data_IF_297169584516
#
_entry.id   IF_297169584516
#
_cell.length_a   1.000
_cell.length_b   1.000
_cell.length_c   1.000
_cell.angle_alpha   90.00
_cell.angle_beta   90.00
_cell.angle_gamma   90.00
#
_symmetry.space_group_name_H-M   'P 1'
#
loop_
_entity.id
_entity.type
_entity.pdbx_description
1 polymer ?
#
# COMPACT_ATOMS: atom_id res chain seq x y z
N UNK A 1 5.79 -32.44 -11.00
CA UNK A 1 5.61 -31.40 -9.71
C UNK A 1 6.23 -30.11 -10.54
N UNK A 2 7.70 -30.03 -11.58
CA UNK A 2 8.01 -28.87 -11.96
C UNK A 2 7.20 -28.94 -13.00
N UNK A 3 6.96 -29.43 -14.31
CA UNK A 3 5.86 -29.56 -15.03
C UNK A 3 4.30 -28.75 -14.82
N UNK A 4 4.10 -29.70 -13.36
CA UNK A 4 2.86 -28.94 -13.21
C UNK A 4 2.95 -27.89 -12.66
N UNK A 5 3.66 -27.69 -11.69
CA UNK A 5 4.11 -25.71 -11.50
C UNK A 5 3.82 -24.94 -12.82
N UNK A 6 4.81 -25.42 -13.59
CA UNK A 6 4.95 -24.88 -14.74
C UNK A 6 3.49 -24.92 -16.08
N UNK A 7 2.84 -25.79 -15.76
CA UNK A 7 1.88 -26.04 -16.65
C UNK A 7 0.28 -24.95 -15.73
N UNK A 8 0.60 -25.04 -14.27
CA UNK A 8 -0.35 -23.73 -13.15
C UNK A 8 0.18 -22.83 -13.87
N UNK A 9 1.25 -22.02 -13.45
CA UNK A 9 1.26 -20.41 -13.49
C UNK A 9 1.32 -20.38 -14.87
N UNK A 10 1.25 -21.37 -16.11
CA UNK A 10 1.00 -20.73 -17.66
C UNK A 10 -0.30 -20.74 -17.85
N UNK A 11 -1.15 -21.22 -16.72
CA UNK A 11 -2.96 -20.53 -16.72
C UNK A 11 -3.18 -19.18 -16.94
N UNK A 12 -2.01 -18.46 -17.05
CA UNK A 12 -2.28 -16.84 -17.35
C UNK A 12 -2.60 -16.25 -16.29
N UNK A 13 -3.84 -16.80 -15.44
CA UNK A 13 -4.08 -15.68 -14.19
C UNK A 13 -3.28 -16.10 -13.18
N UNK A 14 -2.33 -16.88 -13.05
CA UNK A 14 -1.47 -16.88 -11.66
C UNK A 14 -0.14 -15.76 -12.34
N UNK A 15 -0.11 -15.67 -13.50
CA UNK A 15 1.27 -14.39 -13.70
C UNK A 15 0.93 -13.69 -13.45
N UNK A 16 -0.30 -12.88 -14.04
CA UNK A 16 -1.05 -11.30 -13.93
C UNK A 16 -0.68 -11.39 -11.87
N UNK A 17 -1.45 -11.87 -11.70
CA UNK A 17 -1.55 -12.31 -9.66
C UNK A 17 -0.50 -11.88 -9.45
N UNK A 18 0.96 -13.00 -9.72
CA UNK A 18 1.85 -12.51 -8.97
C UNK A 18 2.61 -11.36 -9.48
N UNK A 19 2.47 -10.41 -11.03
CA UNK A 19 3.12 -9.54 -10.57
C UNK A 19 2.53 -8.28 -10.11
N UNK A 20 1.28 -8.67 -10.26
CA UNK A 20 0.30 -7.03 -9.31
C UNK A 20 1.02 -7.51 -7.64
N UNK A 21 1.14 -8.51 -7.03
CA UNK A 21 1.26 -8.40 -5.93
C UNK A 21 3.06 -7.99 -5.59
N UNK A 22 4.17 -8.54 -6.74
CA UNK A 22 5.29 -8.23 -6.83
C UNK A 22 5.39 -6.44 -6.63
N UNK A 23 4.99 -6.17 -8.00
CA UNK A 23 4.61 -4.59 -7.71
C UNK A 23 4.18 -4.04 -6.22
N UNK A 24 3.33 -4.36 -6.35
CA UNK A 24 2.70 -3.73 -4.84
C UNK A 24 3.41 -3.84 -3.57
N UNK A 25 4.26 -4.64 -3.40
CA UNK A 25 5.23 -4.82 -2.57
C UNK A 25 6.57 -3.97 -3.16
N UNK A 26 7.34 -4.30 -3.72
CA UNK A 26 8.46 -3.31 -3.98
C UNK A 26 7.85 -1.43 -4.21
N UNK A 27 6.65 -1.42 -4.74
CA UNK A 27 6.19 0.06 -4.85
C UNK A 27 6.36 0.63 -2.96
N UNK A 28 5.53 -0.26 -2.39
CA UNK A 28 4.89 -0.16 -1.02
C UNK A 28 6.63 0.24 -0.45
N UNK A 29 7.83 -0.41 -0.37
CA UNK A 29 8.63 -0.16 0.19
C UNK A 29 9.69 1.07 -0.59
N UNK A 30 9.57 1.63 -1.66
CA UNK A 30 9.68 3.03 -2.02
C UNK A 30 9.66 4.15 -1.09
N UNK A 31 7.34 3.92 -1.24
CA UNK A 31 6.89 4.85 -0.52
C UNK A 31 7.22 5.17 0.37
N UNK A 32 7.68 3.97 1.34
CA UNK A 32 7.98 3.63 3.28
C UNK A 32 9.26 4.21 3.23
N UNK A 33 10.24 4.25 2.42
CA UNK A 33 11.42 5.06 2.02
C UNK A 33 12.09 6.13 2.39
N UNK A 34 10.51 6.43 0.95
CA UNK A 34 10.47 8.45 0.94
C UNK A 34 10.25 8.90 2.22
N UNK A 35 8.71 8.20 2.66
CA UNK A 35 8.19 8.82 3.66
C UNK A 35 9.34 8.87 4.99
N UNK A 36 9.74 7.68 5.28
CA UNK A 36 10.93 7.58 6.70
C UNK A 36 12.31 8.32 6.52
N UNK A 37 12.41 8.92 4.90
CA UNK A 37 13.89 9.44 4.50
C UNK A 37 13.33 10.63 4.71
N UNK A 38 12.32 11.30 4.41
CA UNK A 38 12.01 12.73 3.87
C UNK A 38 11.23 13.22 4.87
N UNK A 39 9.88 12.74 4.71
CA UNK A 39 8.80 13.15 5.67
C UNK A 39 8.57 13.67 7.49
N UNK A 40 9.15 12.02 7.14
CA UNK A 40 9.14 11.86 9.08
C UNK A 40 10.41 13.08 9.87
N UNK A 41 11.58 12.83 8.97
CA UNK A 41 12.22 14.32 9.25
C UNK A 41 11.73 15.41 9.63
N UNK A 42 10.85 15.95 8.74
CA UNK A 42 10.03 17.20 8.07
C UNK A 42 8.82 17.43 9.79
N UNK A 43 8.44 16.56 9.52
CA UNK A 43 7.19 16.31 10.84
C UNK A 43 8.08 16.54 12.27
N UNK A 44 9.12 15.50 12.58
CA UNK A 44 10.03 15.99 13.42
C UNK A 44 10.23 16.89 14.10
N UNK A 45 10.20 17.72 12.93
CA UNK A 45 10.85 19.48 12.96
C UNK A 45 9.62 20.56 13.34
N UNK A 46 8.75 20.14 12.18
CA UNK A 46 7.49 21.27 12.45
C UNK A 46 6.81 21.37 14.21
N UNK A 47 6.98 20.40 15.04
CA UNK A 47 6.55 20.34 16.24
C UNK A 47 6.46 19.51 17.04
N UNK A 48 6.52 17.87 16.73
CA UNK A 48 6.60 16.85 17.49
C UNK A 48 7.43 15.93 16.85
N UNK A 49 8.63 15.10 18.01
CA UNK A 49 9.46 14.04 17.43
C UNK A 49 8.68 12.82 16.81
N UNK A 50 9.23 11.63 16.42
CA UNK A 50 8.20 10.39 16.09
C UNK A 50 6.92 10.59 16.29
N UNK A 51 6.50 10.11 17.66
CA UNK A 51 5.27 10.63 18.57
C UNK A 51 5.23 11.67 19.57
N UNK A 52 3.77 12.09 19.22
CA UNK A 52 3.39 13.47 19.73
C UNK A 52 2.84 12.68 21.53
N UNK A 53 4.22 12.40 22.64
CA UNK A 53 4.42 12.21 24.16
C UNK A 53 3.04 12.71 24.20
N UNK A 54 1.74 11.95 24.55
CA UNK A 54 0.60 12.18 25.31
C UNK A 54 0.68 10.84 26.24
N UNK A 55 1.65 10.71 27.15
CA UNK A 55 1.33 9.62 28.07
C UNK A 55 0.50 9.54 29.33
N UNK A 56 -0.64 8.57 29.06
CA UNK A 56 -1.33 8.20 30.56
C UNK A 56 -0.63 7.33 31.29
N UNK A 57 -0.16 7.59 32.64
CA UNK A 57 0.18 6.67 33.24
C UNK A 57 -0.67 5.41 33.98
N UNK A 58 -0.65 4.24 33.48
CA UNK A 58 -2.25 3.37 33.96
C UNK A 58 -1.33 2.64 35.17
N UNK A 59 0.10 1.96 35.00
CA UNK A 59 0.69 1.11 36.23
C UNK A 59 2.11 1.01 35.85
N UNK A 60 2.59 0.80 37.54
CA UNK A 60 4.15 0.51 37.89
C UNK A 60 4.69 -0.68 37.37
N UNK A 61 5.07 -0.89 36.51
CA UNK A 61 6.39 -2.18 35.83
C UNK A 61 7.31 -1.90 35.76
N UNK A 62 7.98 -2.73 36.29
CA UNK A 62 9.75 -3.33 36.45
C UNK A 62 9.69 -2.82 34.99
N UNK A 63 10.02 -2.81 33.74
CA UNK A 63 10.13 -2.71 32.62
C UNK A 63 11.68 -2.53 31.56
N UNK A 64 12.59 -3.40 31.77
CA UNK A 64 14.16 -3.40 31.16
C UNK A 64 14.10 -2.20 29.90
N UNK A 65 14.86 -1.28 29.84
CA UNK A 65 15.09 -0.59 28.72
C UNK A 65 16.76 -0.71 28.39
N UNK A 66 16.26 -1.43 27.29
CA UNK A 66 17.48 -1.29 26.68
C UNK A 66 17.82 -0.16 25.62
N UNK A 67 18.48 1.08 25.94
CA UNK A 67 19.06 2.19 25.03
C UNK A 67 20.36 2.00 24.24
N UNK A 68 20.11 2.10 23.11
CA UNK A 68 21.26 2.33 22.49
C UNK A 68 22.12 3.18 22.16
N UNK A 69 23.10 3.66 22.91
CA UNK A 69 23.98 4.52 23.05
C UNK A 69 24.65 4.98 21.77
N UNK A 70 24.84 6.25 21.03
CA UNK A 70 25.90 6.28 20.13
C UNK A 70 26.95 5.48 19.67
N UNK A 71 27.27 5.06 20.67
CA UNK A 71 28.52 4.17 20.29
C UNK A 71 28.33 2.49 20.22
N UNK A 72 26.89 2.46 20.09
CA UNK A 72 26.34 1.01 19.80
C UNK A 72 26.81 -0.43 21.40
N UNK A 73 26.86 0.39 22.22
CA UNK A 73 26.73 -0.68 23.23
C UNK A 73 25.17 -0.45 24.10
N UNK A 74 24.93 -1.52 24.30
CA UNK A 74 23.53 -1.65 24.92
C UNK A 74 23.70 -1.39 26.59
N UNK A 75 23.39 -0.15 27.03
CA UNK A 75 23.55 0.35 28.53
C UNK A 75 21.89 -0.64 29.11
N UNK A 76 21.62 -1.39 29.83
CA UNK A 76 20.46 -2.00 30.67
C UNK A 76 20.53 -1.35 31.56
N UNK A 77 19.56 -0.26 31.94
CA UNK A 77 19.10 0.23 33.19
C UNK A 77 17.97 -0.13 33.92
N UNK A 78 18.01 -0.58 34.67
CA UNK A 78 16.67 -1.15 35.22
C UNK A 78 16.07 0.25 35.98
N UNK A 79 14.83 0.49 34.80
CA UNK A 79 13.88 1.51 35.32
C UNK A 79 12.63 1.19 35.59
N UNK A 80 12.42 2.13 36.64
CA UNK A 80 10.57 1.90 36.59
C UNK A 80 9.67 2.81 35.44
N UNK A 81 9.71 1.71 34.88
CA UNK A 81 8.87 2.24 33.73
C UNK A 81 7.44 2.24 33.63
N UNK A 82 6.78 3.43 33.56
CA UNK A 82 5.19 3.40 33.69
C UNK A 82 4.91 2.69 32.49
N UNK A 83 3.89 1.88 32.50
CA UNK A 83 2.91 1.13 31.26
C UNK A 83 2.43 2.61 30.67
N UNK A 84 3.00 3.54 30.05
CA UNK A 84 2.54 5.27 29.60
C UNK A 84 2.05 4.15 27.92
N UNK A 85 0.09 4.75 27.75
CA UNK A 85 -0.40 4.49 26.81
C UNK A 85 0.29 6.15 25.89
N UNK A 86 0.79 5.56 25.09
CA UNK A 86 1.19 6.82 24.24
C UNK A 86 0.60 6.86 22.91
N UNK A 87 -0.51 7.95 23.26
CA UNK A 87 -1.49 8.19 22.08
C UNK A 87 -1.19 8.95 21.36
N UNK A 88 0.49 9.71 21.40
CA UNK A 88 1.12 10.24 20.51
C UNK A 88 1.58 8.94 19.49
N UNK A 89 1.82 7.43 19.43
CA UNK A 89 1.96 7.19 18.78
C UNK A 89 1.08 7.40 17.27
N UNK A 90 -0.08 7.02 17.79
CA UNK A 90 -1.69 6.98 17.00
C UNK A 90 -2.14 7.95 16.26
N UNK A 91 -1.34 9.03 16.53
CA UNK A 91 -1.29 10.77 16.23
C UNK A 91 -0.12 10.43 15.35
N UNK A 92 0.82 10.60 15.98
CA UNK A 92 2.01 10.40 14.92
C UNK A 92 2.03 9.67 13.34
N UNK A 93 1.14 8.41 14.07
CA UNK A 93 1.04 7.26 12.80
C UNK A 93 0.03 7.70 11.65
N UNK A 94 -1.28 8.49 12.10
CA UNK A 94 -2.52 8.82 11.09
C UNK A 94 -1.39 10.27 10.31
N UNK A 95 -0.80 10.68 10.93
CA UNK A 95 -0.30 12.13 10.49
C UNK A 95 0.60 11.50 8.97
N UNK A 96 1.57 10.69 9.87
CA UNK A 96 3.00 10.14 8.53
C UNK A 96 1.72 9.58 7.37
N UNK A 97 0.67 8.56 7.80
CA UNK A 97 -0.39 8.03 6.66
C UNK A 97 -1.09 8.66 5.84
N UNK A 98 -1.00 9.91 6.12
CA UNK A 98 -2.10 11.20 5.34
C UNK A 98 -1.02 11.68 4.71
N UNK A 99 0.58 11.98 4.88
CA UNK A 99 1.50 12.59 4.40
C UNK A 99 1.73 11.28 3.15
N UNK A 100 2.07 10.23 3.80
CA UNK A 100 2.40 9.14 2.92
C UNK A 100 1.60 9.07 1.48
N UNK A 101 0.07 8.94 1.99
CA UNK A 101 -1.27 8.95 0.84
C UNK A 101 -1.14 10.59 -0.05
N UNK A 102 -0.52 11.70 0.28
CA UNK A 102 -0.88 12.61 -0.35
C UNK A 102 0.29 12.87 -1.23
N UNK A 103 1.58 11.98 -1.18
CA UNK A 103 2.56 11.87 -2.08
C UNK A 103 2.43 10.66 -2.91
N UNK A 104 2.00 10.05 -2.42
CA UNK A 104 0.96 8.35 -3.58
C UNK A 104 0.18 9.02 -5.08
N UNK A 105 -0.33 9.63 -3.88
CA UNK A 105 -1.81 10.30 -4.56
C UNK A 105 -1.30 11.61 -5.85
N UNK A 106 -0.03 12.51 -5.26
CA UNK A 106 0.58 13.28 -5.99
C UNK A 106 1.18 13.04 -7.11
N UNK A 107 2.31 11.78 -6.73
CA UNK A 107 3.17 11.52 -7.91
C UNK A 107 2.63 10.20 -8.71
N UNK A 108 1.79 9.26 -8.20
CA UNK A 108 1.09 8.68 -9.69
C UNK A 108 -0.08 8.57 -9.52
N UNK A 109 -1.32 8.67 -8.72
CA UNK A 109 -2.45 8.99 -9.37
C UNK A 109 -2.88 9.84 -9.91
N UNK A 110 -2.40 11.08 -9.53
CA UNK A 110 -2.53 12.30 -10.32
C UNK A 110 -2.14 12.16 -12.03
N UNK A 111 -0.72 11.99 -12.05
CA UNK A 111 0.02 11.80 -13.44
C UNK A 111 -0.97 10.70 -14.32
N UNK A 112 -1.24 9.35 -13.69
CA UNK A 112 -1.89 8.25 -14.20
C UNK A 112 -3.48 9.15 -14.56
N UNK A 113 -3.82 9.64 -13.95
CA UNK A 113 -5.40 10.41 -14.32
C UNK A 113 -5.26 11.32 -15.43
N UNK A 114 -4.02 11.77 -15.36
CA UNK A 114 -4.06 13.17 -16.29
C UNK A 114 -3.52 12.29 -18.06
N UNK A 115 -2.90 11.22 -17.47
CA UNK A 115 -2.71 10.38 -18.96
C UNK A 115 -3.80 9.45 -19.29
N UNK A 116 -4.80 8.86 -18.40
CA UNK A 116 -6.31 8.57 -18.80
C UNK A 116 -7.15 9.65 -19.64
N UNK A 117 -6.76 10.68 -18.40
CA UNK A 117 -8.00 11.95 -19.32
C UNK A 117 -7.40 12.01 -21.01
N UNK A 118 -6.06 12.07 -21.34
CA UNK A 118 -5.51 12.18 -22.45
C UNK A 118 -5.95 11.14 -23.23
N UNK A 119 -5.77 9.90 -22.84
CA UNK A 119 -5.97 8.95 -23.91
C UNK A 119 -7.38 9.06 -24.02
N UNK A 120 -8.43 9.08 -23.15
CA UNK A 120 -10.04 9.26 -23.63
C UNK A 120 -9.92 10.39 -24.40
N UNK A 121 -9.47 11.34 -24.43
CA UNK A 121 -9.63 12.56 -25.80
C UNK A 121 -9.04 12.18 -26.50
N UNK A 122 -7.91 11.27 -26.93
CA UNK A 122 -7.32 11.38 -28.15
C UNK A 122 -7.95 9.93 -28.77
N UNK A 123 -8.01 8.62 -28.45
CA UNK A 123 -8.81 7.53 -29.74
C UNK A 123 -10.46 7.61 -29.41
N UNK A 124 -11.19 7.03 -30.80
CA UNK A 124 -11.76 6.68 -30.79
C UNK A 124 -11.81 5.30 -30.11
N UNK A 125 -12.34 4.88 -29.00
CA UNK A 125 -12.95 3.13 -28.46
C UNK A 125 -11.97 2.76 -28.74
N UNK A 126 -10.65 2.30 -27.71
CA UNK A 126 -10.09 1.13 -27.65
C UNK A 126 -10.78 0.33 -27.73
N UNK A 127 -11.01 -0.60 -28.78
CA UNK A 127 -11.80 -1.97 -28.95
C UNK A 127 -11.85 -2.61 -27.47
N UNK A 128 -13.04 -2.85 -27.23
CA UNK A 128 -13.58 -3.64 -25.78
C UNK A 128 -13.20 -4.47 -25.46
N UNK A 129 -12.07 -4.52 -24.33
CA UNK A 129 -11.09 -5.94 -24.31
C UNK A 129 -12.13 -7.01 -24.40
N UNK A 130 -11.35 -7.57 -25.47
CA UNK A 130 -11.73 -8.74 -26.09
C UNK A 130 -12.89 -9.64 -25.30
N UNK A 131 -13.90 -9.06 -25.73
CA UNK A 131 -15.26 -9.68 -24.81
C UNK A 131 -14.68 -11.23 -24.64
N UNK A 132 -14.45 -11.97 -23.33
CA UNK A 132 -13.78 -13.21 -23.85
C UNK A 132 -15.14 -14.28 -24.60
N UNK A 133 -14.50 -14.98 -25.59
CA UNK A 133 -15.21 -15.85 -26.13
C UNK A 133 -16.10 -16.38 -26.15
N UNK A 134 -16.60 -16.68 -24.79
CA UNK A 134 -18.24 -17.07 -23.83
C UNK A 134 -18.77 -15.82 -23.83
N UNK A 135 -18.74 -14.83 -23.79
CA UNK A 135 -19.48 -13.39 -23.65
C UNK A 135 -20.05 -13.09 -24.97
N UNK A 136 -18.70 -13.51 -25.94
CA UNK A 136 -19.27 -13.27 -27.20
C UNK A 136 -20.75 -14.14 -27.66
N UNK A 137 -20.29 -15.37 -27.23
CA UNK A 137 -20.99 -16.59 -28.20
C UNK A 137 -22.58 -16.53 -26.99
N UNK A 138 -22.59 -16.05 -25.63
CA UNK A 138 -23.52 -15.62 -24.65
C UNK A 138 -24.64 -14.58 -25.67
N UNK A 139 -23.89 -13.90 -25.92
CA UNK A 139 -24.59 -12.57 -26.86
C UNK A 139 -25.33 -12.77 -27.58
N UNK A 140 -24.37 -13.74 -29.09
CA UNK A 140 -24.95 -14.12 -30.12
C UNK A 140 -26.58 -15.58 -30.10
N UNK A 141 -26.02 -16.25 -29.16
CA UNK A 141 -26.92 -17.33 -28.26
C UNK A 141 -28.17 -16.73 -27.88
N UNK A 142 -27.83 -15.50 -27.06
CA UNK A 142 -29.24 -14.38 -26.75
C UNK A 142 -29.84 -13.86 -27.88
N UNK A 143 -29.38 -13.38 -28.80
CA UNK A 143 -29.77 -13.03 -30.17
C UNK A 143 -30.36 -13.59 -31.08
N UNK A 144 -30.12 -14.73 -31.32
CA UNK A 144 -30.43 -16.41 -31.93
C UNK A 144 -31.92 -16.74 -31.49
N UNK A 145 -31.87 -16.58 -29.50
CA UNK A 145 -33.18 -16.67 -29.30
C UNK A 145 -34.22 -16.20 -29.72
N UNK A 146 -33.71 -14.50 -29.26
CA UNK A 146 -34.92 -14.07 -29.55
C UNK A 146 -35.54 -13.56 -31.11
N UNK A 147 -34.57 -13.76 -31.94
CA UNK A 147 -35.12 -14.37 -33.39
C UNK A 147 -35.88 -15.38 -33.57
N UNK A 148 -36.04 -16.40 -32.24
CA UNK A 148 -36.77 -17.89 -32.52
C UNK A 148 -37.88 -17.48 -31.73
N UNK A 149 -37.96 -16.53 -31.09
CA UNK A 149 -38.84 -16.45 -30.26
C UNK A 149 -39.93 -14.98 -30.59
N UNK A 150 -40.11 -14.64 -31.71
CA UNK A 150 -40.93 -14.05 -32.56
C UNK A 150 -40.97 -14.59 -33.23
#
# INVERSE_FOLDING_TARGET
MLEDFKKFILKGSVVDLATGVIIGAAFTAIVTAFTKGIVEPIVALAGGGPQPKLTIPIMEKMVEVTEKNAAGQDVTHMVNKLIELDLGIIVGAVISFLITAAVVFFVIIKPMNKLVELAKKGEPEAPPPETPADIALLTEIRDLLKAKAD
#
